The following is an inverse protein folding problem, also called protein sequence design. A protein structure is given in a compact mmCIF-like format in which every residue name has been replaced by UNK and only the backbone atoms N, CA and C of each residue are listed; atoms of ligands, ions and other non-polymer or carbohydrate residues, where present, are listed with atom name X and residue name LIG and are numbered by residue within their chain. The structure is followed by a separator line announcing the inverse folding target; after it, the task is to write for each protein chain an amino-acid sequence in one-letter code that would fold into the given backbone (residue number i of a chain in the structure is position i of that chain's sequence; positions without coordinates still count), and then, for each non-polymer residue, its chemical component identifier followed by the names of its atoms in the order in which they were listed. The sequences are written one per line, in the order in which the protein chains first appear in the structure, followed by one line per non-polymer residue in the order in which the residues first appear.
data_IF_223075791364
#
_entry.id   IF_223075791364
#
_cell.length_a   1.000
_cell.length_b   1.000
_cell.length_c   1.000
_cell.angle_alpha   90.00
_cell.angle_beta   90.00
_cell.angle_gamma   90.00
#
_symmetry.space_group_name_H-M   'P 1'
#
loop_
_entity.id
_entity.type
_entity.pdbx_description
1 polymer ?
#
# COMPACT_ATOMS: atom_id res chain seq x y z
N UNK A 1 -39.14 30.72 11.34
CA UNK A 1 -38.09 31.12 10.66
C UNK A 1 -36.26 30.72 11.25
N UNK A 2 -36.00 28.75 10.09
CA UNK A 2 -34.79 28.49 10.48
C UNK A 2 -34.20 28.13 9.00
N UNK A 3 -34.56 28.72 8.13
CA UNK A 3 -33.61 27.81 6.75
C UNK A 3 -32.59 28.54 6.14
N UNK A 4 -32.33 29.64 7.33
CA UNK A 4 -31.47 30.59 6.42
C UNK A 4 -29.65 30.26 6.30
N UNK A 5 -29.54 29.45 7.39
CA UNK A 5 -28.25 28.60 7.59
C UNK A 5 -28.08 27.24 7.00
N UNK A 6 -28.92 26.31 6.82
CA UNK A 6 -28.63 25.23 6.19
C UNK A 6 -28.20 25.07 4.76
N UNK A 7 -29.23 26.32 4.20
CA UNK A 7 -28.68 26.56 2.77
C UNK A 7 -27.73 27.55 2.42
N UNK A 8 -27.01 28.28 3.14
CA UNK A 8 -25.53 28.75 3.24
C UNK A 8 -24.56 28.22 3.23
N UNK A 9 -24.63 26.87 4.27
CA UNK A 9 -23.67 26.19 4.38
C UNK A 9 -23.47 24.99 2.92
N UNK A 10 -24.88 24.90 2.74
CA UNK A 10 -25.02 23.85 1.58
C UNK A 10 -24.25 24.51 0.37
N UNK A 11 -24.45 25.43 -0.04
CA UNK A 11 -23.47 26.50 -0.82
C UNK A 11 -22.46 26.61 -1.13
N UNK A 12 -21.85 27.06 0.14
CA UNK A 12 -20.41 26.58 0.81
C UNK A 12 -19.73 25.57 0.30
N UNK A 13 -20.16 23.84 0.91
CA UNK A 13 -20.03 22.88 0.61
C UNK A 13 -19.77 22.68 -1.03
N UNK A 14 -21.30 22.99 -1.62
CA UNK A 14 -20.92 22.86 -3.06
C UNK A 14 -19.67 23.45 -3.83
N UNK A 15 -19.68 24.99 -3.23
CA UNK A 15 -18.43 25.59 -3.92
C UNK A 15 -16.94 24.57 -3.52
N UNK A 16 -17.05 24.46 -2.50
CA UNK A 16 -15.32 23.58 -1.96
C UNK A 16 -15.46 22.38 -2.60
N UNK A 17 -16.18 21.75 -2.92
CA UNK A 17 -16.49 20.63 -3.67
C UNK A 17 -15.96 20.75 -5.22
N UNK A 18 -16.43 21.62 -5.85
CA UNK A 18 -15.98 21.92 -7.40
C UNK A 18 -14.31 22.97 -7.20
N UNK A 19 -14.08 23.22 -5.86
CA UNK A 19 -12.44 23.81 -5.98
C UNK A 19 -11.80 22.59 -5.85
N UNK A 20 -12.05 21.90 -4.96
CA UNK A 20 -10.96 20.91 -4.68
C UNK A 20 -11.16 19.76 -5.81
N UNK A 21 -11.87 19.74 -6.68
CA UNK A 21 -11.93 18.39 -7.64
C UNK A 21 -11.07 19.41 -8.67
N UNK A 22 -10.77 20.74 -9.10
CA UNK A 22 -10.08 21.24 -10.06
C UNK A 22 -8.73 21.37 -9.30
N UNK A 23 -8.55 20.73 -8.18
CA UNK A 23 -6.85 20.65 -7.98
C UNK A 23 -6.38 19.50 -9.20
N UNK A 24 -4.93 19.43 -8.93
CA UNK A 24 -4.33 18.59 -9.27
C UNK A 24 -4.48 17.48 -8.70
N UNK A 25 -4.53 16.33 -9.47
CA UNK A 25 -4.54 14.95 -8.78
C UNK A 25 -3.28 14.28 -9.10
N UNK A 26 -2.89 12.79 -8.17
CA UNK A 26 -1.79 11.67 -8.74
C UNK A 26 -2.03 11.52 -10.24
N UNK A 27 -1.54 11.23 -10.83
CA UNK A 27 -1.22 10.03 -11.85
C UNK A 27 -0.99 8.77 -11.83
N UNK A 28 -2.38 7.83 -11.56
CA UNK A 28 -2.83 6.64 -11.00
C UNK A 28 -3.30 5.71 -12.03
N UNK A 29 -2.42 4.69 -12.18
CA UNK A 29 -2.89 3.37 -13.14
C UNK A 29 -4.51 2.95 -13.13
N UNK A 30 -5.04 2.94 -14.41
CA UNK A 30 -6.52 2.54 -13.95
C UNK A 30 -6.77 1.11 -13.11
N UNK A 31 -6.09 0.15 -12.91
CA UNK A 31 -6.03 -0.89 -12.53
C UNK A 31 -6.14 -0.35 -10.66
N UNK A 32 -5.50 0.56 -10.01
CA UNK A 32 -5.19 0.77 -8.62
C UNK A 32 -5.65 2.21 -8.54
N UNK A 33 -6.64 2.83 -9.60
CA UNK A 33 -7.74 4.06 -9.27
C UNK A 33 -8.90 3.10 -9.08
N UNK A 34 -8.96 1.80 -10.12
CA UNK A 34 -10.27 1.01 -9.57
C UNK A 34 -10.35 0.13 -8.33
N UNK A 35 -9.21 -0.19 -7.53
CA UNK A 35 -8.85 -0.82 -6.74
C UNK A 35 -9.59 0.22 -5.48
N UNK A 36 -9.36 1.42 -5.91
CA UNK A 36 -9.13 2.91 -4.46
C UNK A 36 -10.59 3.14 -4.52
N UNK A 37 -11.16 3.34 -5.76
CA UNK A 37 -12.81 3.56 -5.91
C UNK A 37 -13.76 2.62 -5.61
N UNK A 38 -13.58 1.21 -5.52
CA UNK A 38 -14.20 -0.37 -5.60
C UNK A 38 -14.16 -0.46 -3.89
N UNK A 39 -13.06 0.01 -3.35
CA UNK A 39 -12.72 0.35 -1.83
C UNK A 39 -13.44 1.19 -0.89
N UNK A 40 -14.06 2.67 -1.96
CA UNK A 40 -14.37 3.52 -1.46
C UNK A 40 -16.11 3.21 -1.58
N UNK A 41 -16.68 3.01 -2.72
CA UNK A 41 -18.04 2.22 -3.04
C UNK A 41 -18.18 0.88 -2.05
N UNK A 42 -17.62 0.10 -1.82
CA UNK A 42 -18.10 -0.93 -0.80
C UNK A 42 -18.23 -0.20 0.91
N UNK A 43 -17.76 0.64 1.03
CA UNK A 43 -17.99 1.40 2.30
C UNK A 43 -19.21 2.01 2.20
N UNK A 44 -19.50 2.93 1.06
CA UNK A 44 -20.48 3.87 0.90
C UNK A 44 -21.63 2.86 0.43
N UNK A 45 -21.68 2.03 0.28
CA UNK A 45 -22.75 1.17 -0.18
C UNK A 45 -23.27 -0.13 1.66
N UNK A 46 -22.54 -0.15 1.85
CA UNK A 46 -22.25 -0.82 3.33
C UNK A 46 -23.20 -0.05 4.04
N UNK A 47 -22.87 1.31 4.19
CA UNK A 47 -23.24 2.26 5.07
C UNK A 47 -24.46 3.43 4.43
N UNK A 48 -24.86 2.89 3.36
CA UNK A 48 -25.85 3.13 2.95
C UNK A 48 -26.95 4.58 3.50
N UNK A 49 -26.42 5.80 3.64
CA UNK A 49 -26.73 6.71 4.59
C UNK A 49 -27.95 7.39 3.79
N UNK A 50 -28.62 7.09 2.76
CA UNK A 50 -29.34 7.53 1.75
C UNK A 50 -30.48 6.81 1.76
N UNK A 51 -30.29 5.67 2.09
CA UNK A 51 -31.61 4.02 2.42
C UNK A 51 -31.30 3.75 0.54
N UNK A 52 -30.52 3.73 -0.28
CA UNK A 52 -30.66 3.57 -2.22
C UNK A 52 -30.93 1.81 -1.93
N UNK A 53 -30.82 1.37 -1.20
CA UNK A 53 -31.10 -0.24 -0.94
C UNK A 53 -31.74 -1.54 -0.66
N UNK A 54 -32.83 -1.40 -1.21
CA UNK A 54 -33.77 -2.03 -0.42
C UNK A 54 -33.68 -3.43 -2.16
N UNK A 55 -32.57 -3.84 -1.67
CA UNK A 55 -32.48 -4.94 -3.01
C UNK A 55 -31.76 -4.47 -4.32
N UNK A 56 -30.91 -3.76 -4.62
CA UNK A 56 -30.64 -3.90 -6.06
C UNK A 56 -29.23 -3.16 -5.94
N UNK A 57 -28.39 -3.13 -7.34
CA UNK A 57 -26.57 -3.36 -7.16
C UNK A 57 -26.09 -2.09 -6.66
N UNK A 58 -24.72 -2.76 -6.21
CA UNK A 58 -23.46 -1.42 -5.37
C UNK A 58 -23.37 -0.42 -6.51
N UNK A 59 -23.88 -0.01 -7.49
CA UNK A 59 -23.90 1.27 -8.28
C UNK A 59 -23.97 2.63 -7.96
N UNK A 60 -25.52 2.90 -6.83
CA UNK A 60 -25.95 3.99 -6.83
C UNK A 60 -25.19 5.06 -6.38
N UNK A 61 -24.28 4.38 -5.36
CA UNK A 61 -23.18 5.37 -5.08
C UNK A 61 -21.54 6.11 -6.14
N UNK A 62 -21.98 5.20 -7.00
CA UNK A 62 -20.70 5.37 -8.11
C UNK A 62 -19.75 6.48 -8.41
N UNK A 63 -20.58 7.83 -8.44
CA UNK A 63 -20.28 8.91 -8.74
C UNK A 63 -19.77 9.58 -7.56
N UNK A 64 -20.56 9.38 -6.25
CA UNK A 64 -19.59 9.94 -5.06
C UNK A 64 -18.36 8.71 -4.69
N UNK A 65 -18.52 7.83 -5.08
CA UNK A 65 -16.94 6.89 -5.34
C UNK A 65 -15.89 7.44 -5.85
N UNK A 66 -16.29 7.72 -6.75
CA UNK A 66 -15.48 8.86 -8.33
C UNK A 66 -14.52 9.44 -7.63
N UNK A 67 -15.60 10.61 -7.23
CA UNK A 67 -15.51 11.63 -6.28
C UNK A 67 -14.17 11.69 -5.26
N UNK A 68 -14.95 11.16 -3.98
CA UNK A 68 -14.20 10.88 -3.24
C UNK A 68 -12.51 9.84 -3.56
N UNK A 69 -12.66 9.12 -4.14
CA UNK A 69 -11.21 8.19 -4.92
C UNK A 69 -10.29 9.06 -5.36
N UNK A 70 -10.83 10.36 -6.35
CA UNK A 70 -9.79 11.64 -6.36
C UNK A 70 -9.59 12.66 -5.46
N UNK A 71 -10.30 12.98 -4.61
CA UNK A 71 -9.55 13.81 -3.45
C UNK A 71 -8.67 12.78 -2.27
N UNK A 72 -9.20 11.85 -2.07
CA UNK A 72 -8.36 10.89 -1.67
C UNK A 72 -6.81 10.31 -2.00
N UNK A 73 -7.04 10.34 -3.41
CA UNK A 73 -5.55 10.16 -4.11
C UNK A 73 -5.25 11.59 -4.33
N UNK A 74 -5.63 12.59 -4.02
CA UNK A 74 -5.08 13.59 -4.08
C UNK A 74 -4.22 14.22 -2.60
N UNK A 75 -5.09 14.05 -1.59
CA UNK A 75 -4.31 14.38 -0.36
C UNK A 75 -3.84 13.37 0.56
N UNK A 76 -4.19 12.03 -0.33
CA UNK A 76 -3.72 10.82 0.37
C UNK A 76 -4.40 10.14 1.34
N UNK A 77 -5.60 10.86 2.03
CA UNK A 77 -6.44 10.16 2.81
C UNK A 77 -8.23 10.91 2.24
N UNK A 78 -8.83 10.38 3.02
CA UNK A 78 -10.49 11.07 3.09
C UNK A 78 -10.53 11.60 4.52
N UNK A 79 -11.02 12.76 4.00
CA UNK A 79 -11.08 13.48 5.17
C UNK A 79 -12.62 13.88 5.57
N UNK A 80 -13.00 14.30 6.48
CA UNK A 80 -15.00 14.51 6.75
C UNK A 80 -15.35 15.48 5.64
N UNK A 81 -14.50 16.65 5.38
CA UNK A 81 -14.45 17.43 4.59
C UNK A 81 -14.90 17.02 3.29
N UNK A 82 -13.89 16.42 2.48
CA UNK A 82 -14.17 15.61 1.49
C UNK A 82 -15.74 14.85 1.13
N UNK A 83 -16.07 13.97 2.23
CA UNK A 83 -17.29 13.34 2.67
C UNK A 83 -18.64 14.50 2.40
N UNK A 84 -18.33 15.72 3.64
CA UNK A 84 -19.44 16.71 3.45
C UNK A 84 -19.58 17.16 2.24
N UNK A 85 -18.36 17.71 1.18
CA UNK A 85 -18.35 18.05 0.21
C UNK A 85 -19.05 17.97 -0.98
N UNK A 86 -18.77 16.34 -0.80
CA UNK A 86 -19.11 15.47 -1.93
C UNK A 86 -20.60 14.86 -1.74
N UNK A 87 -21.23 14.57 -0.21
CA UNK A 87 -22.33 14.42 -0.04
C UNK A 87 -23.67 15.96 -0.47
N UNK A 88 -23.02 17.11 -0.01
CA UNK A 88 -23.75 18.45 -0.24
C UNK A 88 -23.65 18.32 -1.91
N UNK A 89 -22.44 18.22 -2.82
CA UNK A 89 -22.66 18.28 -3.74
C UNK A 89 -23.85 17.24 -4.66
N UNK A 90 -23.79 15.80 -4.61
CA UNK A 90 -24.70 15.22 -5.58
C UNK A 90 -25.84 14.71 -4.40
N UNK A 91 -26.44 14.88 -3.55
CA UNK A 91 -27.50 14.55 -2.85
C UNK A 91 -28.27 16.33 -1.83
N UNK A 92 -27.64 17.12 -2.73
CA UNK A 92 -28.33 18.21 -2.34
C UNK A 92 -28.29 18.53 -0.61
N UNK A 93 -27.79 17.80 -0.06
CA UNK A 93 -28.18 17.88 1.74
C UNK A 93 -26.33 17.67 2.41
N UNK A 94 -26.79 18.20 3.70
CA UNK A 94 -25.61 18.59 4.46
C UNK A 94 -25.20 17.38 5.58
N UNK A 95 -24.49 16.38 5.47
CA UNK A 95 -24.05 15.55 6.46
C UNK A 95 -23.62 16.31 7.67
N UNK A 96 -23.78 16.08 9.11
CA UNK A 96 -23.08 16.69 10.03
C UNK A 96 -21.78 15.88 10.54
N UNK A 97 -20.80 16.94 10.74
CA UNK A 97 -19.57 16.31 10.69
C UNK A 97 -19.03 15.37 11.47
N UNK A 98 -19.58 14.65 12.78
CA UNK A 98 -19.39 13.38 13.22
C UNK A 98 -19.50 12.38 11.99
N UNK A 99 -21.01 12.20 11.93
CA UNK A 99 -21.04 11.21 10.26
C UNK A 99 -20.00 11.32 9.50
N UNK A 100 -19.38 12.26 9.01
CA UNK A 100 -18.65 12.57 7.84
C UNK A 100 -17.28 11.93 8.30
N UNK A 101 -16.44 12.61 9.57
CA UNK A 101 -15.71 12.20 9.87
C UNK A 101 -15.54 10.61 10.23
N UNK A 102 -16.38 9.72 10.72
CA UNK A 102 -16.31 8.63 11.02
C UNK A 102 -16.48 7.89 9.67
N UNK A 103 -17.11 8.38 8.29
CA UNK A 103 -17.25 7.86 7.30
C UNK A 103 -15.69 8.02 6.38
N UNK A 104 -15.03 8.95 6.56
CA UNK A 104 -14.04 9.56 6.22
C UNK A 104 -12.56 8.35 6.84
N UNK A 105 -12.68 8.44 7.72
CA UNK A 105 -12.37 7.62 8.60
C UNK A 105 -12.11 6.16 8.27
N UNK A 106 -13.59 5.48 7.98
CA UNK A 106 -14.09 4.18 7.31
C UNK A 106 -13.24 4.16 6.29
N UNK A 107 -13.27 5.29 4.84
CA UNK A 107 -13.22 5.06 4.02
C UNK A 107 -11.65 4.72 4.03
N UNK A 108 -10.68 5.44 4.57
CA UNK A 108 -9.05 5.55 4.40
C UNK A 108 -8.77 4.06 5.22
N UNK A 109 -9.66 3.51 6.29
CA UNK A 109 -9.28 2.40 6.30
C UNK A 109 -9.44 1.19 5.83
N UNK A 110 -10.91 1.05 4.85
CA UNK A 110 -10.80 0.11 3.82
C UNK A 110 -10.09 0.33 2.43
N UNK A 111 -9.71 1.34 2.59
CA UNK A 111 -8.71 1.50 0.98
C UNK A 111 -7.18 0.81 1.88
N UNK A 112 -6.75 1.38 2.97
CA UNK A 112 -5.58 0.85 3.76
C UNK A 112 -5.74 -0.91 3.63
N UNK A 113 -6.60 -1.26 3.92
CA UNK A 113 -6.81 -2.67 3.58
C UNK A 113 -6.84 -3.65 2.37
N UNK A 114 -7.53 -2.72 1.20
CA UNK A 114 -7.55 -3.03 -0.19
C UNK A 114 -6.17 -2.77 -0.57
N UNK A 115 -5.40 -1.86 -0.02
CA UNK A 115 -3.79 -2.09 -0.19
C UNK A 115 -2.70 -2.79 0.72
N UNK A 116 -2.83 -3.86 1.73
CA UNK A 116 -2.67 -4.68 2.43
C UNK A 116 -1.71 -5.41 1.69
N UNK A 117 -0.45 -5.92 2.41
CA UNK A 117 0.57 -7.09 1.83
C UNK A 117 -0.35 -8.07 1.64
N UNK A 118 -0.46 -8.92 0.56
CA UNK A 118 -0.71 -10.54 0.16
C UNK A 118 0.22 -11.64 1.04
N UNK A 119 -0.26 -12.49 1.61
CA UNK A 119 0.93 -13.04 2.00
C UNK A 119 1.77 -14.16 1.01
N UNK A 120 2.72 -13.87 1.15
CA UNK A 120 3.91 -14.63 0.36
C UNK A 120 3.86 -16.35 0.55
N UNK A 121 3.67 -16.62 -0.86
CA UNK A 121 4.08 -18.45 -1.37
C UNK A 121 5.35 -18.62 -0.70
N UNK A 122 6.20 -18.06 -0.77
CA UNK A 122 7.56 -18.51 -0.31
C UNK A 122 8.36 -17.19 0.85
N UNK A 123 7.73 -17.42 1.97
CA UNK A 123 8.44 -16.29 2.67
C UNK A 123 10.21 -15.90 2.99
N UNK A 124 10.55 -17.75 2.96
CA UNK A 124 11.68 -17.66 3.57
C UNK A 124 13.27 -17.37 2.00
N UNK A 125 12.94 -17.89 1.16
CA UNK A 125 12.92 -17.36 -0.29
C UNK A 125 13.04 -15.84 -0.27
N UNK A 126 12.00 -15.19 -0.25
CA UNK A 126 12.15 -13.76 -0.56
C UNK A 126 12.87 -12.93 0.57
N UNK A 127 13.15 -13.28 1.80
CA UNK A 127 13.62 -12.99 2.73
C UNK A 127 15.17 -13.18 2.64
N UNK A 128 15.19 -14.54 2.22
CA UNK A 128 16.84 -14.54 2.06
C UNK A 128 17.40 -13.58 0.94
N UNK A 129 16.47 -13.52 -0.01
CA UNK A 129 16.42 -12.59 -1.37
C UNK A 129 16.90 -11.00 -0.68
N UNK A 130 15.62 -10.61 -0.01
CA UNK A 130 16.24 -9.42 0.63
C UNK A 130 17.25 -9.07 1.21
N UNK A 131 17.61 -10.06 2.70
CA UNK A 131 18.75 -9.92 3.00
C UNK A 131 20.21 -10.23 2.07
N UNK A 132 20.27 -11.32 0.59
CA UNK A 132 21.45 -10.89 0.23
C UNK A 132 21.52 -9.67 -0.67
N UNK A 133 20.46 -8.64 -0.67
CA UNK A 133 20.80 -7.57 -1.44
C UNK A 133 20.65 -6.54 -0.30
N UNK A 134 21.02 -6.81 1.40
CA UNK A 134 21.23 -5.91 2.35
C UNK A 134 20.18 -5.33 2.49
N UNK A 135 18.82 -5.57 2.39
CA UNK A 135 17.83 -4.55 2.50
C UNK A 135 17.02 -5.04 3.70
N UNK A 136 17.64 -6.00 4.37
CA UNK A 136 16.85 -6.43 5.67
C UNK A 136 18.30 -7.43 6.84
N UNK A 137 17.98 -7.07 8.28
CA UNK A 137 19.01 -7.47 8.97
C UNK A 137 18.78 -9.53 8.81
N UNK A 138 19.84 -10.00 9.61
CA UNK A 138 19.22 -11.50 9.22
C UNK A 138 18.32 -11.86 10.13
N UNK A 139 17.94 -11.29 11.29
CA UNK A 139 16.92 -11.46 12.23
C UNK A 139 15.55 -11.81 11.10
N UNK A 140 15.57 -11.21 10.20
CA UNK A 140 14.40 -11.25 9.18
C UNK A 140 13.94 -12.46 8.70
N UNK A 141 15.23 -13.05 7.88
CA UNK A 141 15.16 -14.85 7.41
C UNK A 141 15.07 -15.65 8.51
N UNK A 142 15.77 -15.96 9.78
CA UNK A 142 14.99 -16.55 10.68
C UNK A 142 14.21 -16.40 11.04
N UNK A 143 12.90 -15.12 11.21
CA UNK A 143 12.06 -15.07 11.69
C UNK A 143 10.91 -15.57 10.43
N UNK A 144 11.44 -15.22 9.45
CA UNK A 144 10.71 -15.99 8.02
C UNK A 144 10.55 -17.63 8.42
N UNK A 145 11.95 -18.04 8.59
CA UNK A 145 12.03 -19.92 8.88
C UNK A 145 11.28 -20.11 9.99
N UNK A 146 11.20 -19.21 11.28
CA UNK A 146 10.41 -19.70 12.48
C UNK A 146 9.09 -19.72 12.14
N UNK A 147 8.61 -18.98 10.97
CA UNK A 147 6.89 -19.15 10.80
C UNK A 147 7.16 -20.20 9.70
N UNK A 148 7.87 -20.47 8.90
CA UNK A 148 7.55 -21.70 7.80
C UNK A 148 7.57 -23.22 8.71
N UNK A 149 8.25 -23.29 9.84
CA UNK A 149 8.33 -24.38 11.16
C UNK A 149 6.75 -24.35 11.47
N UNK A 150 6.80 -23.20 12.20
CA UNK A 150 5.54 -22.76 13.19
C UNK A 150 4.12 -23.47 12.42
N UNK A 151 4.25 -22.99 10.93
CA UNK A 151 3.24 -23.81 9.88
C UNK A 151 3.16 -25.32 9.45
N UNK A 152 4.15 -25.42 10.13
CA UNK A 152 4.49 -26.98 10.33
C UNK A 152 5.23 -27.67 8.43
N UNK A 153 5.59 -26.79 8.12
CA UNK A 153 6.51 -27.01 7.02
C UNK A 153 7.58 -27.95 7.09
N UNK A 154 7.65 -29.26 6.85
CA UNK A 154 9.04 -30.55 7.48
C UNK A 154 10.45 -29.84 7.08
N UNK A 155 11.90 -29.72 7.25
CA UNK A 155 12.88 -29.66 6.59
C UNK A 155 13.53 -29.89 8.05
N UNK A 156 14.95 -30.61 7.69
CA UNK A 156 16.30 -30.58 9.04
C UNK A 156 17.06 -28.88 8.88
N UNK A 157 16.99 -28.74 7.13
CA UNK A 157 18.22 -27.71 7.17
C UNK A 157 16.76 -26.04 7.47
N UNK A 158 15.46 -25.92 7.59
CA UNK A 158 15.03 -24.78 7.37
C UNK A 158 14.71 -25.03 9.28
N UNK A 159 14.61 -25.88 9.69
CA UNK A 159 14.25 -25.87 11.47
C UNK A 159 16.24 -25.47 12.19
N UNK A 160 17.15 -26.11 11.08
CA UNK A 160 18.88 -25.24 11.75
C UNK A 160 18.64 -23.90 11.25
N UNK A 161 18.13 -23.44 10.38
CA UNK A 161 17.91 -21.80 9.96
C UNK A 161 16.82 -21.27 10.71
N UNK A 162 15.76 -21.87 11.05
CA UNK A 162 15.25 -21.35 12.53
C UNK A 162 15.77 -21.16 13.73
N UNK A 163 16.42 -22.08 14.18
CA UNK A 163 16.91 -22.37 15.02
C UNK A 163 18.44 -21.44 15.39
N UNK A 164 18.72 -20.62 14.12
CA UNK A 164 19.99 -19.92 14.49
C UNK A 164 19.86 -18.76 15.87
N UNK A 165 21.00 -18.60 16.43
CA UNK A 165 20.57 -17.27 17.37
C UNK A 165 20.57 -15.94 16.78
N UNK A 166 20.45 -14.66 17.67
CA UNK A 166 20.50 -13.79 17.04
C UNK A 166 21.30 -12.94 16.44
N UNK A 167 22.43 -13.32 16.96
CA UNK A 167 24.17 -12.91 16.91
C UNK A 167 24.12 -13.39 15.67
N UNK A 168 23.77 -14.02 14.65
CA UNK A 168 24.17 -15.33 13.79
C UNK A 168 24.73 -14.31 12.54
N UNK A 169 26.50 -14.35 12.19
CA UNK A 169 27.03 -13.74 11.29
C UNK A 169 26.47 -13.65 9.98
N UNK A 170 26.59 -13.10 8.99
CA UNK A 170 26.05 -12.89 7.32
C UNK A 170 26.31 -14.01 6.98
N UNK A 171 27.58 -14.77 7.34
CA UNK A 171 27.99 -15.98 6.26
C UNK A 171 27.14 -17.31 6.86
N UNK A 172 27.15 -17.27 8.61
CA UNK A 172 25.95 -18.35 9.07
C UNK A 172 24.79 -18.37 8.87
N UNK A 173 24.16 -17.38 8.38
CA UNK A 173 22.53 -16.96 7.35
C UNK A 173 22.54 -17.59 6.30
N UNK A 174 23.71 -16.82 5.48
CA UNK A 174 23.66 -17.48 3.89
C UNK A 174 24.03 -19.06 4.14
N UNK A 175 24.61 -19.47 4.33
CA UNK A 175 25.30 -21.24 4.74
C UNK A 175 23.89 -21.68 4.94
N UNK A 176 23.29 -21.69 6.34
CA UNK A 176 21.95 -22.19 6.68
C UNK A 176 20.86 -21.76 5.55
N UNK A 177 20.55 -20.87 5.25
CA UNK A 177 19.82 -20.43 4.16
C UNK A 177 20.26 -21.02 2.50
N UNK A 178 21.16 -21.50 2.42
CA UNK A 178 21.37 -21.76 0.92
C UNK A 178 20.95 -23.83 1.23
N UNK A 179 21.54 -24.00 2.50
CA UNK A 179 21.24 -25.52 2.69
C UNK A 179 19.49 -25.78 2.89
N UNK A 180 18.48 -24.69 3.30
CA UNK A 180 17.39 -24.92 3.37
C UNK A 180 16.94 -24.69 2.00
N UNK A 181 17.43 -24.29 1.18
CA UNK A 181 16.96 -24.13 0.03
C UNK A 181 17.23 -24.78 -0.74
N UNK A 182 17.96 -25.67 -0.99
CA UNK A 182 18.73 -26.78 -0.60
C UNK A 182 18.07 -28.03 -0.87
N UNK A 183 17.55 -28.69 0.26
CA UNK A 183 16.70 -29.28 0.73
C UNK A 183 15.28 -29.12 0.41
N UNK A 184 14.59 -27.95 0.32
CA UNK A 184 13.77 -27.63 -0.16
C UNK A 184 13.28 -28.15 -2.09
N UNK A 185 14.40 -28.50 -2.58
CA UNK A 185 14.92 -28.05 -4.12
C UNK A 185 14.60 -26.88 -4.67
N UNK A 186 14.60 -25.57 -4.35
CA UNK A 186 14.92 -24.53 -4.51
C UNK A 186 16.37 -24.09 -5.07
N UNK A 187 16.18 -23.37 -6.28
CA UNK A 187 17.62 -22.65 -6.97
C UNK A 187 18.34 -21.75 -5.88
N UNK A 188 19.72 -21.60 -6.18
CA UNK A 188 20.62 -20.86 -4.92
C UNK A 188 19.89 -19.59 -5.26
N UNK A 189 20.03 -18.43 -4.59
CA UNK A 189 20.32 -17.34 -4.63
C UNK A 189 20.97 -16.45 -5.73
N UNK A 190 20.57 -15.24 -6.56
CA UNK A 190 21.90 -14.89 -7.42
C UNK A 190 22.23 -13.31 -7.45
N UNK A 191 22.89 -13.24 -7.03
CA UNK A 191 23.13 -11.93 -7.39
C UNK A 191 23.24 -11.14 -8.43
N UNK A 192 22.25 -9.85 -8.91
CA UNK A 192 22.09 -9.78 -10.08
C UNK A 192 21.21 -10.20 -11.20
N UNK A 193 20.66 -11.41 -10.57
CA UNK A 193 19.38 -11.72 -11.53
C UNK A 193 18.43 -11.02 -11.09
N UNK A 194 17.70 -10.97 -12.54
CA UNK A 194 15.84 -10.16 -12.03
C UNK A 194 15.09 -11.04 -11.23
N UNK A 195 15.59 -12.68 -11.11
CA UNK A 195 14.66 -13.36 -9.76
C UNK A 195 14.83 -12.99 -8.58
N UNK A 196 15.80 -13.25 -8.30
CA UNK A 196 16.23 -12.37 -7.00
C UNK A 196 16.01 -10.99 -6.76
N UNK A 197 16.02 -10.27 -7.75
CA UNK A 197 15.64 -8.41 -7.35
C UNK A 197 14.30 -8.61 -6.90
N UNK A 198 13.35 -9.65 -7.79
CA UNK A 198 11.76 -9.26 -7.71
C UNK A 198 11.65 -9.71 -6.40
N UNK A 199 12.07 -11.41 -5.78
CA UNK A 199 12.03 -11.90 -4.58
C UNK A 199 12.11 -10.88 -3.35
N UNK A 200 13.32 -9.98 -3.59
CA UNK A 200 13.84 -9.30 -2.56
C UNK A 200 13.45 -7.75 -2.18
N UNK A 201 12.23 -7.40 -3.53
CA UNK A 201 11.10 -6.27 -3.54
C UNK A 201 10.30 -7.10 -3.16
N UNK A 202 9.61 -7.98 -3.09
CA UNK A 202 8.74 -8.58 -2.78
C UNK A 202 8.19 -8.43 -1.33
N UNK A 203 9.66 -8.72 -0.60
CA UNK A 203 9.72 -8.94 0.86
C UNK A 203 9.70 -7.57 1.22
N UNK A 204 10.33 -7.13 0.87
CA UNK A 204 10.84 -5.19 1.12
C UNK A 204 9.04 -4.37 1.04
N UNK A 205 8.71 -4.96 -0.13
CA UNK A 205 7.22 -4.34 -0.17
C UNK A 205 5.87 -4.76 0.82
N UNK A 206 6.10 -5.98 0.87
CA UNK A 206 5.29 -6.60 2.35
C UNK A 206 5.61 -5.49 3.90
N UNK A 207 6.60 -5.88 3.90
CA UNK A 207 7.35 -5.36 5.39
C UNK A 207 7.08 -3.73 5.52
N UNK A 208 7.11 -3.23 3.90
CA UNK A 208 6.73 -1.86 3.95
C UNK A 208 4.93 -1.54 4.28
N UNK A 209 4.38 -1.76 3.16
CA UNK A 209 2.73 -1.92 4.05
C UNK A 209 2.35 -2.35 4.95
N UNK A 210 3.19 -3.14 5.72
CA UNK A 210 2.70 -3.80 7.09
C UNK A 210 3.51 -2.74 8.04
N UNK A 211 3.94 -1.66 7.70
CA UNK A 211 4.88 -0.55 8.58
C UNK A 211 5.94 -1.09 8.96
N UNK A 212 6.77 -2.11 8.86
CA UNK A 212 8.04 -2.26 9.20
C UNK A 212 9.40 -1.89 8.73
N UNK A 213 9.06 -0.94 7.44
CA UNK A 213 9.78 0.20 7.47
C UNK A 213 9.06 1.24 6.42
N UNK A 214 9.94 2.02 7.06
CA UNK A 214 9.50 3.75 6.34
C UNK A 214 9.65 3.55 4.56
N UNK A 215 8.83 4.99 4.06
CA UNK A 215 9.28 5.14 2.67
C UNK A 215 10.34 5.02 2.53
N UNK A 216 11.06 5.93 2.77
CA UNK A 216 12.48 6.56 2.65
C UNK A 216 13.82 5.45 2.58
N UNK A 217 13.31 4.47 3.29
CA UNK A 217 14.45 3.48 3.86
C UNK A 217 14.13 2.42 2.34
N UNK A 218 12.69 2.16 2.27
CA UNK A 218 12.32 1.57 1.16
C UNK A 218 13.01 2.18 -0.44
N UNK A 219 12.75 3.61 -0.66
CA UNK A 219 12.80 3.69 -2.19
C UNK A 219 14.44 4.25 -2.10
N UNK A 220 15.10 4.14 -0.85
CA UNK A 220 16.74 4.47 -0.94
C UNK A 220 17.42 3.11 -1.50
N UNK A 221 16.96 1.97 -0.56
CA UNK A 221 17.40 0.90 -0.66
C UNK A 221 17.02 -0.01 -1.81
N UNK A 222 15.59 0.14 -2.53
CA UNK A 222 15.50 -0.09 -3.72
C UNK A 222 15.88 0.57 -5.03
N UNK A 223 16.20 1.89 -4.91
CA UNK A 223 17.38 2.91 -5.92
C UNK A 223 18.88 1.88 -5.73
N UNK A 224 19.07 1.88 -4.95
CA UNK A 224 20.64 1.05 -4.61
C UNK A 224 21.15 -0.31 -5.02
N UNK A 225 20.09 -0.67 -4.69
CA UNK A 225 20.36 -2.28 -4.47
C UNK A 225 19.70 -2.66 -5.72
N UNK A 226 18.69 -2.47 -6.10
CA UNK A 226 18.09 -3.04 -7.58
C UNK A 226 18.29 -1.72 -8.98
N UNK A 227 18.57 -0.59 -8.98
CA UNK A 227 18.28 0.55 -9.38
C UNK A 227 17.36 0.66 -10.67
N UNK A 228 17.78 1.22 -11.94
CA UNK A 228 17.27 1.33 -13.21
C UNK A 228 17.40 0.19 -14.20
N UNK A 229 18.42 -0.11 -13.57
CA UNK A 229 18.91 -1.38 -14.85
C UNK A 229 18.28 -2.92 -14.28
N UNK A 230 17.76 -2.95 -13.44
CA UNK A 230 17.37 -4.06 -12.83
C UNK A 230 15.48 -4.39 -13.35
N UNK A 231 14.96 -5.54 -12.98
CA UNK A 231 13.66 -5.85 -13.96
C UNK A 231 12.66 -4.31 -14.36
N UNK A 232 12.33 -4.61 -15.37
CA UNK A 232 11.20 -3.53 -15.52
C UNK A 232 10.15 -3.11 -14.60
N UNK A 233 9.79 -4.42 -14.39
CA UNK A 233 8.65 -4.50 -13.18
C UNK A 233 9.04 -3.65 -11.95
N UNK A 234 10.30 -3.73 -11.60
CA UNK A 234 10.42 -2.97 -10.20
C UNK A 234 10.87 -1.42 -10.75
N UNK A 235 11.09 -1.31 -11.74
CA UNK A 235 11.34 0.11 -12.10
C UNK A 235 10.48 1.26 -11.70
N UNK A 236 8.83 1.02 -11.19
CA UNK A 236 8.18 2.09 -10.49
C UNK A 236 8.78 2.22 -9.12
N UNK A 237 8.84 1.45 -8.69
CA UNK A 237 9.46 1.53 -7.29
C UNK A 237 11.06 2.04 -6.90
N UNK A 238 11.69 1.87 -8.24
CA UNK A 238 13.13 2.23 -8.20
C UNK A 238 12.96 3.59 -8.69
N UNK A 239 11.97 4.64 -9.17
CA UNK A 239 11.65 5.98 -9.14
C UNK A 239 11.28 6.70 -8.38
N UNK A 240 10.96 6.13 -7.58
CA UNK A 240 10.13 6.66 -5.99
C UNK A 240 11.63 7.23 -5.53
N UNK A 241 12.29 7.06 -5.07
CA UNK A 241 13.50 7.56 -4.31
C UNK A 241 14.36 8.75 -5.83
N UNK A 242 14.55 8.91 -6.54
CA UNK A 242 14.09 10.35 -7.60
C UNK A 242 13.03 11.64 -7.44
N UNK A 243 11.58 10.52 -6.83
CA UNK A 243 10.58 11.42 -7.56
C UNK A 243 10.53 12.22 -5.45
N UNK A 244 10.98 11.63 -4.79
CA UNK A 244 11.43 11.69 -3.61
C UNK A 244 12.27 12.85 -3.45
N UNK A 245 13.60 12.88 -3.93
CA UNK A 245 14.92 13.63 -3.74
C UNK A 245 14.38 15.13 -4.63
N UNK A 246 13.78 14.91 -5.63
CA UNK A 246 12.83 16.19 -6.34
C UNK A 246 11.93 17.24 -5.43
N UNK A 247 11.11 16.63 -4.81
CA UNK A 247 10.29 17.05 -3.68
C UNK A 247 11.60 17.59 -2.73
N UNK A 248 12.28 16.92 -2.02
CA UNK A 248 13.16 17.46 -0.83
C UNK A 248 13.77 19.17 -1.67
N UNK A 249 14.76 18.53 -2.96
CA UNK A 249 14.88 19.86 -3.93
C UNK A 249 14.16 21.14 -3.92
N UNK A 250 12.95 20.32 -4.02
CA UNK A 250 12.04 21.90 -3.64
C UNK A 250 11.29 22.11 -2.01
N UNK A 251 12.08 21.79 -1.14
CA UNK A 251 11.49 22.01 0.14
C UNK A 251 10.40 21.36 0.64
N UNK A 252 9.66 20.53 -0.24
CA UNK A 252 8.63 19.81 -0.13
C UNK A 252 9.00 18.65 0.78
N UNK A 253 8.28 18.37 1.83
CA UNK A 253 8.46 17.01 2.87
C UNK A 253 7.52 16.00 2.04
N UNK A 254 7.96 14.85 1.84
CA UNK A 254 6.78 13.67 1.49
C UNK A 254 5.53 13.65 2.31
N UNK A 255 4.29 13.80 2.01
CA UNK A 255 3.22 14.01 2.71
C UNK A 255 2.31 12.83 2.88
N UNK A 256 0.64 12.84 3.15
CA UNK A 256 0.27 11.42 3.01
C UNK A 256 -0.12 11.20 1.50
N UNK A 257 -0.07 12.43 0.52
CA UNK A 257 -0.25 12.08 -0.89
C UNK A 257 1.18 10.80 -1.26
N UNK A 258 2.24 11.28 -1.20
CA UNK A 258 3.19 10.51 -1.58
C UNK A 258 3.26 8.84 -1.07
N UNK A 259 2.94 8.84 0.64
CA UNK A 259 3.23 7.59 1.16
C UNK A 259 1.66 6.59 0.67
N UNK A 260 0.60 7.21 -0.01
CA UNK A 260 -0.54 6.56 -0.67
C UNK A 260 0.21 6.30 -2.18
N UNK A 261 1.02 7.14 -2.98
CA UNK A 261 1.31 6.63 -3.95
C UNK A 261 2.52 5.11 -4.06
N UNK A 262 3.24 5.62 -3.26
CA UNK A 262 4.42 4.07 -2.61
C UNK A 262 3.63 3.19 -2.32
N UNK A 263 2.60 3.17 -1.54
CA UNK A 263 1.80 1.92 -1.33
C UNK A 263 0.81 0.90 -2.38
N UNK A 264 0.30 2.22 -3.59
CA UNK A 264 -0.35 1.71 -4.33
C UNK A 264 0.56 1.11 -5.13
N UNK A 265 1.78 1.46 -5.73
CA UNK A 265 3.31 0.69 -6.77
C UNK A 265 3.54 -0.35 -5.60
N UNK A 266 3.73 -0.61 -4.31
CA UNK A 266 3.80 -1.50 -4.05
C UNK A 266 2.94 -2.52 -4.03
N UNK A 267 2.44 -2.33 -3.59
CA UNK A 267 0.77 -3.29 -3.73
C UNK A 267 0.40 -3.85 -5.25
N UNK A 268 0.64 -3.04 -6.25
CA UNK A 268 0.94 -3.44 -7.83
C UNK A 268 1.70 -4.17 -8.18
N UNK A 269 2.74 -3.81 -7.51
CA UNK A 269 4.34 -4.81 -7.90
C UNK A 269 3.46 -6.40 -6.76
N UNK A 270 3.42 -6.26 -5.92
CA UNK A 270 3.16 -7.53 -5.22
C UNK A 270 2.04 -8.37 -6.16
N UNK A 271 1.12 -7.90 -6.94
CA UNK A 271 -0.05 -8.49 -7.37
C UNK A 271 0.65 -8.91 -9.20
N UNK A 272 1.49 -8.40 -9.33
CA UNK A 272 2.18 -8.11 -10.72
C UNK A 272 3.26 -9.18 -10.78
N UNK A 273 3.84 -9.91 -9.41
CA UNK A 273 4.66 -10.62 -9.47
C UNK A 273 4.12 -12.01 -8.41
N UNK A 274 2.99 -12.00 -8.08
CA UNK A 274 2.52 -12.68 -7.14
C UNK A 274 2.41 -14.40 -7.43
#
# INVERSE_FOLDING_TARGET
MGNGTGGRELRRLQRQHRELLHRHSLEVADPEWDLVRDAVLSVLTEEDLCGLFPGSPADEYLFEAVDLTRLLLQDGACLGLHVRSCWAAQFDTVLDVETADRLAERITAEVRAATAPTPSADPVREAGAEFLLGGCPPLHVVAAAVEHVAAGVPGERLLALASLYSDASVWEVLDALNAALAEAGEPPLVEGDDETAILALRSACRRFLAGGTDLRSLSSWTHSAIGHDGPEIAEPLVLLDDDLDLWGAQGVEPDATALLDARLRAAAFLRATA
#
